data_IF_665579766001
#
_entry.id   IF_665579766001
#
_cell.length_a   1.000
_cell.length_b   1.000
_cell.length_c   1.000
_cell.angle_alpha   90.00
_cell.angle_beta   90.00
_cell.angle_gamma   90.00
#
_symmetry.space_group_name_H-M   'P 1'
#
loop_
_entity.id
_entity.type
_entity.pdbx_description
1 polymer ?
#
# COMPACT_ATOMS: atom_id res chain seq x y z
N UNK A 1 24.27 23.69 17.04
CA UNK A 1 22.69 24.22 16.46
C UNK A 1 21.98 22.82 16.47
N UNK A 2 21.35 22.60 17.31
CA UNK A 2 20.38 21.71 17.48
C UNK A 2 19.49 21.42 16.40
N UNK A 3 19.55 20.96 15.55
CA UNK A 3 18.79 20.79 14.24
C UNK A 3 17.63 19.88 14.81
N UNK A 4 16.37 20.37 14.99
CA UNK A 4 15.35 20.65 15.99
C UNK A 4 14.59 19.42 14.58
N UNK A 5 14.69 18.04 14.78
CA UNK A 5 14.05 17.23 13.78
C UNK A 5 12.51 17.25 14.10
N UNK A 6 11.73 17.87 12.75
CA UNK A 6 10.43 17.93 12.53
C UNK A 6 9.81 16.78 12.29
N UNK A 7 9.49 16.31 13.65
CA UNK A 7 8.54 14.88 13.19
C UNK A 7 7.43 14.71 12.92
N UNK A 8 7.45 14.31 11.34
CA UNK A 8 6.54 14.14 10.55
C UNK A 8 5.58 12.89 10.79
N UNK A 9 4.26 13.22 10.67
CA UNK A 9 2.86 12.19 11.71
C UNK A 9 3.18 11.21 10.52
N UNK A 10 3.32 10.51 10.83
CA UNK A 10 3.25 8.66 10.06
C UNK A 10 2.11 8.36 9.64
N UNK A 11 1.35 8.19 8.73
CA UNK A 11 0.23 7.68 8.13
C UNK A 11 0.97 5.90 7.19
N UNK A 12 0.42 5.08 7.90
CA UNK A 12 0.39 3.86 7.12
C UNK A 12 -1.08 3.39 6.32
N UNK A 13 -1.18 3.34 5.23
CA UNK A 13 -1.90 2.90 4.29
C UNK A 13 -2.37 1.56 3.75
N UNK A 14 -3.19 1.03 3.96
CA UNK A 14 -3.56 -0.83 3.61
C UNK A 14 -5.02 -0.31 3.07
N UNK A 15 -4.91 -0.34 1.54
CA UNK A 15 -5.76 -0.62 0.76
C UNK A 15 -6.82 -1.72 0.80
N UNK A 16 -7.29 -1.50 0.84
CA UNK A 16 -8.67 -2.82 0.36
C UNK A 16 -8.44 -3.61 -0.88
N UNK A 17 -7.95 -4.75 -0.50
CA UNK A 17 -8.14 -5.66 -1.73
C UNK A 17 -8.87 -5.33 -2.83
N UNK A 18 -8.94 -4.82 -4.15
CA UNK A 18 -9.23 -4.35 -5.54
C UNK A 18 -8.92 -3.13 -6.04
N UNK A 19 -8.75 -3.64 -7.86
CA UNK A 19 -7.88 -2.63 -8.52
C UNK A 19 -8.74 -1.11 -8.37
N UNK A 20 -10.10 -1.16 -8.26
CA UNK A 20 -10.33 0.63 -7.82
C UNK A 20 -9.81 0.80 -6.33
N UNK A 21 -9.91 0.34 -5.09
CA UNK A 21 -9.51 0.48 -4.01
C UNK A 21 -7.88 1.10 -4.14
N UNK A 22 -7.27 0.25 -4.01
CA UNK A 22 -5.66 0.91 -4.76
C UNK A 22 -5.33 2.03 -4.94
N UNK A 23 -5.96 2.04 -6.12
CA UNK A 23 -6.12 3.44 -6.63
C UNK A 23 -6.43 4.58 -5.61
N UNK A 24 -7.79 4.64 -5.19
CA UNK A 24 -8.56 5.73 -4.86
C UNK A 24 -7.04 5.96 -3.33
N UNK A 25 -6.84 4.51 -2.80
CA UNK A 25 -5.98 4.69 -1.54
C UNK A 25 -4.38 5.44 -1.84
N UNK A 26 -3.96 5.10 -3.36
CA UNK A 26 -3.04 5.94 -3.29
C UNK A 26 -3.29 7.35 -3.79
N UNK A 27 -4.22 7.89 -4.29
CA UNK A 27 -4.55 9.31 -4.50
C UNK A 27 -4.23 9.97 -2.94
N UNK A 28 -5.19 9.27 -2.17
CA UNK A 28 -5.41 9.65 -0.54
C UNK A 28 -3.84 9.73 -0.13
N UNK A 29 -3.17 8.95 -0.39
CA UNK A 29 -1.70 8.86 0.20
C UNK A 29 -0.97 9.65 -0.16
N UNK A 30 -1.42 10.56 -1.05
CA UNK A 30 -0.53 11.54 -2.12
C UNK A 30 -0.84 12.61 -1.70
N UNK A 31 -2.13 13.39 -0.98
CA UNK A 31 -2.83 14.15 -0.77
C UNK A 31 -2.23 14.26 0.96
N UNK A 32 -1.97 13.06 1.28
CA UNK A 32 -1.30 13.02 3.09
C UNK A 32 -0.10 13.84 3.09
N UNK A 33 0.78 12.85 1.65
CA UNK A 33 1.96 13.43 1.73
C UNK A 33 2.11 14.86 0.99
N UNK A 34 1.52 15.35 0.17
CA UNK A 34 1.15 16.81 0.29
C UNK A 34 1.20 17.88 1.34
N UNK A 35 0.36 17.34 2.21
CA UNK A 35 0.98 17.58 3.47
C UNK A 35 1.55 17.52 4.69
N UNK A 36 2.65 17.29 4.38
CA UNK A 36 3.86 17.06 5.06
C UNK A 36 3.59 15.60 6.14
N UNK A 37 3.05 14.89 5.91
CA UNK A 37 2.98 13.42 6.31
C UNK A 37 3.95 12.68 5.52
N UNK A 38 4.76 11.86 6.45
CA UNK A 38 5.63 10.56 6.22
C UNK A 38 4.26 8.96 5.46
N UNK A 39 4.46 8.95 4.70
CA UNK A 39 3.47 7.35 4.13
C UNK A 39 4.59 6.38 4.29
N UNK A 40 3.64 5.28 4.58
CA UNK A 40 3.68 3.85 3.83
C UNK A 40 3.06 3.40 3.49
N UNK A 41 2.80 3.52 2.16
CA UNK A 41 1.83 2.34 1.57
C UNK A 41 1.58 0.83 1.16
N UNK A 42 1.48 -0.09 1.93
CA UNK A 42 1.50 -1.30 2.27
C UNK A 42 0.36 -2.37 1.46
N UNK A 43 0.78 -2.57 0.25
CA UNK A 43 0.21 -3.29 -0.83
C UNK A 43 0.11 -4.65 0.05
N UNK A 44 -0.98 -5.32 -0.65
CA UNK A 44 -0.73 -7.31 -0.31
C UNK A 44 -0.59 -7.58 -1.81
N UNK A 45 0.87 -8.11 -1.72
CA UNK A 45 0.76 -9.00 -2.88
C UNK A 45 -0.28 -10.15 -3.50
N UNK A 46 -1.22 -9.30 -4.34
CA UNK A 46 -1.35 -10.44 -5.38
C UNK A 46 -0.09 -10.50 -6.01
N UNK A 47 0.13 -11.83 -6.28
CA UNK A 47 0.81 -12.33 -7.38
C UNK A 47 0.25 -11.71 -8.64
N UNK A 48 -0.03 -11.03 -9.27
CA UNK A 48 -0.49 -10.65 -10.83
C UNK A 48 1.01 -9.63 -10.97
N UNK A 49 1.62 -10.36 -11.59
CA UNK A 49 3.19 -9.87 -12.13
C UNK A 49 3.12 -8.10 -13.10
N UNK A 50 2.03 -7.69 -12.64
CA UNK A 50 1.78 -6.46 -13.68
C UNK A 50 1.63 -4.87 -12.54
N UNK A 51 1.97 -5.02 -11.18
CA UNK A 51 1.60 -4.12 -10.52
C UNK A 51 3.20 -3.22 -10.64
N UNK A 52 4.40 -3.95 -10.75
CA UNK A 52 5.54 -3.72 -10.65
C UNK A 52 5.78 -3.05 -12.19
N UNK A 53 5.15 -4.31 -13.26
CA UNK A 53 5.49 -3.98 -14.48
C UNK A 53 4.66 -2.83 -15.24
N UNK A 54 3.04 -2.19 -14.57
CA UNK A 54 2.70 -1.34 -15.32
C UNK A 54 3.00 0.25 -14.67
N UNK A 55 3.77 0.96 -14.59
CA UNK A 55 4.52 2.13 -14.92
C UNK A 55 3.64 3.28 -13.73
N UNK A 56 2.82 2.45 -12.60
CA UNK A 56 2.14 3.30 -11.89
C UNK A 56 2.74 4.12 -10.52
N UNK A 57 4.14 2.82 -9.76
CA UNK A 57 4.46 2.67 -9.20
C UNK A 57 5.90 3.82 -9.58
N UNK A 58 6.59 4.03 -10.53
CA UNK A 58 7.65 4.18 -10.89
C UNK A 58 7.31 5.82 -11.22
N UNK A 59 8.35 6.47 -10.19
CA UNK A 59 7.66 7.72 -9.75
C UNK A 59 7.65 7.97 -8.40
N UNK A 60 7.04 7.06 -7.52
CA UNK A 60 6.85 7.37 -5.90
C UNK A 60 7.95 6.60 -5.43
N UNK A 61 8.54 5.86 -5.78
CA UNK A 61 9.89 5.27 -4.96
C UNK A 61 10.52 6.25 -4.82
N UNK A 62 10.80 7.12 -5.25
CA UNK A 62 11.90 8.78 -5.84
C UNK A 62 11.41 9.56 -4.68
N UNK A 63 10.16 9.47 -3.78
CA UNK A 63 9.78 10.58 -3.53
C UNK A 63 10.62 10.68 -1.91
N UNK A 64 10.39 11.38 -1.12
CA UNK A 64 11.64 11.59 0.21
C UNK A 64 9.74 11.51 0.75
N UNK A 65 9.87 10.54 2.20
CA UNK A 65 9.08 10.28 3.02
C UNK A 65 7.56 9.37 2.00
N UNK A 66 8.24 8.85 0.90
CA UNK A 66 6.93 8.00 0.55
C UNK A 66 7.37 6.58 0.49
N UNK A 67 6.88 5.76 1.25
CA UNK A 67 7.46 4.49 0.54
C UNK A 67 6.34 3.03 0.33
N UNK A 68 6.84 2.67 -0.68
CA UNK A 68 5.77 1.38 -1.27
C UNK A 68 6.17 0.23 -0.28
N UNK A 69 5.48 -0.76 0.47
CA UNK A 69 6.39 -1.92 0.82
C UNK A 69 5.02 -3.22 0.32
N UNK A 70 5.11 -4.39 0.65
CA UNK A 70 4.16 -5.28 -0.08
C UNK A 70 4.78 -6.42 1.28
N UNK A 71 3.50 -7.19 1.48
CA UNK A 71 2.87 -7.71 2.34
C UNK A 71 2.00 -8.86 1.84
N UNK A 72 2.75 -10.70 2.39
CA UNK A 72 1.71 -11.51 2.19
C UNK A 72 0.32 -11.47 2.25
N UNK A 73 -0.42 -11.91 0.75
CA UNK A 73 -1.79 -11.50 1.20
C UNK A 73 -2.50 -13.13 2.30
N UNK A 74 -1.51 -13.79 2.39
CA UNK A 74 -2.22 -14.63 3.45
C UNK A 74 -3.23 -15.89 2.69
N UNK A 75 -3.76 -15.83 1.79
CA UNK A 75 -3.82 -16.52 1.10
C UNK A 75 -3.35 -18.13 0.32
N UNK A 76 -4.04 -19.04 -0.15
CA UNK A 76 -3.20 -20.49 -0.49
C UNK A 76 -2.82 -20.08 -1.92
N UNK A 77 -2.19 -20.32 -2.79
CA UNK A 77 -1.80 -20.11 -4.10
C UNK A 77 -2.25 -20.15 -5.60
N UNK A 78 -3.70 -21.21 -4.98
CA UNK A 78 -4.26 -21.64 -6.25
C UNK A 78 -6.05 -20.40 -5.70
N UNK A 79 -5.98 -19.98 -4.47
CA UNK A 79 -7.12 -18.84 -4.89
C UNK A 79 -6.76 -17.39 -5.17
N UNK A 80 -5.50 -17.18 -5.28
CA UNK A 80 -5.15 -15.91 -5.90
C UNK A 80 -5.84 -15.10 -6.52
N UNK A 81 -7.25 -15.62 -7.08
CA UNK A 81 -7.72 -14.74 -8.22
C UNK A 81 -8.68 -13.20 -6.74
N UNK A 82 -8.89 -12.36 -7.16
CA UNK A 82 -9.61 -11.46 -6.63
C UNK A 82 -11.64 -11.69 -6.65
N UNK A 83 -12.16 -13.39 -6.93
CA UNK A 83 -13.11 -13.32 -6.98
C UNK A 83 -13.78 -13.86 -5.44
N UNK A 84 -13.01 -13.94 -4.71
CA UNK A 84 -13.06 -13.85 -2.82
C UNK A 84 -12.47 -12.89 -1.98
N UNK A 85 -13.71 -11.80 -2.37
CA UNK A 85 -13.74 -10.89 -1.03
C UNK A 85 -13.65 -10.86 -0.01
N UNK A 86 -14.39 -11.73 0.45
CA UNK A 86 -14.65 -12.27 1.64
C UNK A 86 -13.49 -13.20 2.57
N UNK A 87 -13.26 -14.27 1.83
CA UNK A 87 -11.82 -15.37 2.21
C UNK A 87 -10.72 -14.35 2.15
N UNK A 88 -10.48 -12.97 1.21
CA UNK A 88 -9.47 -11.99 1.71
C UNK A 88 -9.32 -10.86 2.72
N UNK A 89 -10.46 -10.77 3.20
CA UNK A 89 -10.79 -9.93 4.58
C UNK A 89 -10.80 -10.86 5.59
N UNK A 90 -11.42 -12.07 5.65
CA UNK A 90 -11.09 -13.13 6.39
C UNK A 90 -9.83 -13.58 6.77
N UNK A 91 -8.52 -13.23 5.62
CA UNK A 91 -7.43 -14.31 5.53
C UNK A 91 -6.67 -12.62 6.36
N UNK A 92 -6.92 -11.49 6.33
CA UNK A 92 -6.34 -10.61 6.45
C UNK A 92 -6.67 -10.16 8.11
N UNK A 93 -7.64 -10.76 8.48
CA UNK A 93 -8.29 -10.71 10.05
C UNK A 93 -7.84 -11.63 10.82
N UNK A 94 -7.22 -13.04 10.14
CA UNK A 94 -7.03 -13.87 10.91
C UNK A 94 -5.32 -14.02 11.25
N UNK A 95 -4.44 -13.07 10.30
CA UNK A 95 -3.69 -13.32 9.96
C UNK A 95 -2.53 -11.98 10.48
N UNK A 96 -3.12 -11.11 10.72
CA UNK A 96 -2.51 -9.55 11.29
C UNK A 96 -3.29 -8.95 12.25
#
# INVERSE_FOLDING_TARGET
MESTTVVKPHALCFPHPGQGHINHMMKLAMLLHARGFYITFVNTEFKNDRITGSGGAMGLNDLEDFKLESIPNGLPPDLGRTQDAVGLVDAAMKNF
#
